data_IF_139264250570
#
_entry.id   IF_139264250570
#
_cell.length_a   1.000
_cell.length_b   1.000
_cell.length_c   1.000
_cell.angle_alpha   90.00
_cell.angle_beta   90.00
_cell.angle_gamma   90.00
#
_symmetry.space_group_name_H-M   'P 1'
#
loop_
_entity.id
_entity.type
_entity.pdbx_description
1 polymer ?
#
# COMPACT_ATOMS: atom_id res chain seq x y z
N UNK A 1 12.42 3.41 19.84
CA UNK A 1 12.27 1.47 19.88
C UNK A 1 10.77 1.79 19.07
N UNK A 2 10.52 2.07 17.86
CA UNK A 2 9.20 2.36 17.36
C UNK A 2 9.11 0.39 16.47
N UNK A 3 10.27 0.21 15.96
CA UNK A 3 10.08 -1.31 15.19
C UNK A 3 9.77 -2.74 16.10
N UNK A 4 10.06 -2.75 17.53
CA UNK A 4 9.63 -3.29 19.01
C UNK A 4 7.75 -3.38 18.60
N UNK A 5 7.45 -2.45 18.57
CA UNK A 5 5.92 -1.94 18.74
C UNK A 5 5.29 -2.84 17.57
N UNK A 6 6.19 -2.87 16.20
CA UNK A 6 5.48 -3.08 15.14
C UNK A 6 5.71 -4.67 15.34
N UNK A 7 6.53 -5.26 15.67
CA UNK A 7 6.84 -6.63 15.92
C UNK A 7 5.79 -7.52 17.06
N UNK A 8 5.38 -6.59 17.59
CA UNK A 8 4.61 -7.17 19.28
C UNK A 8 3.10 -6.93 18.97
N UNK A 9 2.66 -5.80 17.90
CA UNK A 9 1.19 -5.42 17.81
C UNK A 9 1.09 -5.57 15.99
N UNK A 10 2.05 -5.82 15.06
CA UNK A 10 1.72 -5.72 14.13
C UNK A 10 2.25 -4.32 13.43
N UNK A 11 2.34 -4.31 11.93
CA UNK A 11 2.11 -2.98 11.34
C UNK A 11 1.10 -2.46 11.19
N UNK A 12 0.78 -0.78 11.13
CA UNK A 12 -0.15 -0.13 10.58
C UNK A 12 -0.02 0.57 9.17
N UNK A 13 -0.15 0.06 8.68
CA UNK A 13 0.08 0.54 7.37
C UNK A 13 -0.74 1.45 7.11
N UNK A 14 -0.59 2.73 6.28
CA UNK A 14 -1.29 3.56 6.09
C UNK A 14 -0.77 3.87 4.37
N UNK A 15 -2.14 4.19 3.69
CA UNK A 15 -1.89 4.56 1.83
C UNK A 15 -1.08 5.98 1.76
N UNK A 16 0.00 5.92 1.72
CA UNK A 16 1.03 7.22 1.00
C UNK A 16 0.59 7.77 -0.40
N UNK A 17 0.72 6.91 -1.33
CA UNK A 17 0.39 7.64 -2.44
C UNK A 17 -0.57 6.82 -3.38
N UNK A 18 -1.20 6.57 -3.92
CA UNK A 18 -2.18 6.13 -5.03
C UNK A 18 -1.82 6.27 -6.18
N UNK A 19 -0.75 5.30 -6.72
CA UNK A 19 -0.18 5.01 -7.96
C UNK A 19 -1.25 5.10 -9.16
N UNK A 20 -2.22 3.98 -8.94
CA UNK A 20 -3.52 4.12 -10.12
C UNK A 20 -4.37 3.47 -9.10
N UNK A 21 -5.58 3.48 -9.83
CA UNK A 21 -6.61 2.58 -9.06
C UNK A 21 -6.51 1.68 -8.21
N UNK A 22 -5.79 0.68 -8.79
CA UNK A 22 -5.28 -0.62 -8.09
C UNK A 22 -3.55 -0.56 -7.52
N UNK A 23 -3.09 0.05 -8.09
CA UNK A 23 -1.58 -0.16 -7.52
C UNK A 23 -1.50 1.38 -6.24
N UNK A 24 -1.14 1.26 -5.06
CA UNK A 24 -1.32 2.13 -4.29
C UNK A 24 0.41 1.54 -3.20
N UNK A 25 0.93 3.03 -2.81
CA UNK A 25 2.37 3.20 -1.81
C UNK A 25 1.40 2.97 -0.77
N UNK A 26 2.32 2.44 0.29
CA UNK A 26 1.60 2.28 1.95
C UNK A 26 2.92 2.42 2.89
N UNK A 27 2.85 3.35 3.95
CA UNK A 27 3.99 3.27 4.88
C UNK A 27 2.97 3.11 6.10
N UNK A 28 4.13 2.24 7.09
CA UNK A 28 3.74 2.32 8.26
C UNK A 28 4.06 3.43 9.10
N UNK A 29 2.95 3.68 9.57
CA UNK A 29 2.75 5.10 10.58
C UNK A 29 3.96 4.83 11.93
N UNK A 30 4.43 3.34 12.02
CA UNK A 30 5.06 3.38 13.49
C UNK A 30 6.72 3.12 13.26
N UNK A 31 6.70 2.10 12.34
CA UNK A 31 8.77 1.92 12.01
C UNK A 31 8.82 2.54 10.56
N UNK A 32 7.51 3.39 9.99
CA UNK A 32 8.38 3.88 8.45
C UNK A 32 8.83 2.64 7.39
N UNK A 33 8.36 1.60 8.05
CA UNK A 33 8.67 0.65 6.31
C UNK A 33 7.24 0.60 5.31
N UNK A 34 8.27 0.75 4.07
CA UNK A 34 6.78 1.39 2.62
C UNK A 34 6.50 -0.16 2.05
N UNK A 35 5.26 -0.19 1.61
CA UNK A 35 4.90 -1.10 0.94
C UNK A 35 4.48 -0.27 -0.31
N UNK A 36 4.41 -1.25 -1.62
CA UNK A 36 3.29 -1.05 -2.81
C UNK A 36 2.78 -2.45 -3.28
N UNK A 37 1.79 -2.54 -3.78
CA UNK A 37 1.30 -3.19 -4.30
C UNK A 37 1.76 -3.76 -5.80
N UNK A 38 2.05 -5.10 -5.76
CA UNK A 38 2.53 -5.51 -7.02
C UNK A 38 1.43 -6.02 -8.19
N UNK A 39 1.53 -6.85 -9.64
CA UNK A 39 0.86 -6.82 -10.36
C UNK A 39 -0.67 -7.72 -10.13
N UNK A 40 0.11 -8.78 -9.28
CA UNK A 40 -0.84 -9.72 -8.79
C UNK A 40 -1.53 -9.69 -7.50
N UNK A 41 -1.62 -8.29 -7.11
CA UNK A 41 -2.28 -7.95 -6.14
C UNK A 41 -1.84 -8.11 -4.47
N UNK A 42 -0.27 -8.30 -4.31
CA UNK A 42 0.11 -8.46 -3.22
C UNK A 42 1.15 -7.74 -2.89
N UNK A 43 1.46 -7.54 -1.21
CA UNK A 43 1.89 -6.06 -1.16
C UNK A 43 3.29 -6.40 -0.99
N UNK A 44 4.21 -6.12 -1.71
CA UNK A 44 5.87 -5.84 -1.85
C UNK A 44 6.52 -4.89 -1.26
N UNK A 45 7.79 -4.96 -0.92
CA UNK A 45 8.46 -3.95 -0.27
C UNK A 45 8.87 -2.91 -1.15
N UNK A 46 8.62 -1.48 -1.05
CA UNK A 46 8.66 -0.50 -2.05
C UNK A 46 10.43 -0.08 -2.54
N UNK A 47 10.50 -0.45 -2.85
CA UNK A 47 12.21 -0.88 -3.45
C UNK A 47 12.52 0.13 -4.39
N UNK A 48 13.59 0.71 -4.63
CA UNK A 48 14.03 1.93 -5.34
C UNK A 48 13.37 1.33 -7.31
N UNK A 49 13.17 0.05 -7.67
CA UNK A 49 13.03 -0.01 -8.34
C UNK A 49 11.59 -0.10 -8.73
N UNK A 50 10.65 -0.50 -7.69
CA UNK A 50 9.21 -0.47 -7.60
C UNK A 50 8.93 1.06 -7.64
N UNK A 51 9.88 1.53 -6.94
CA UNK A 51 9.38 3.33 -6.91
C UNK A 51 9.48 3.72 -8.56
N UNK A 52 10.47 3.40 -9.44
CA UNK A 52 10.64 3.68 -10.50
C UNK A 52 9.45 3.37 -11.78
N UNK A 53 9.12 2.21 -11.03
CA UNK A 53 8.00 1.35 -12.21
C UNK A 53 6.55 2.21 -12.14
N UNK A 54 6.45 2.62 -10.45
CA UNK A 54 5.10 2.96 -9.84
C UNK A 54 5.24 4.47 -10.46
N UNK A 55 6.17 5.46 -10.54
CA UNK A 55 6.22 6.54 -11.04
C UNK A 55 5.88 6.67 -12.88
N UNK A 56 6.51 5.11 -13.31
CA UNK A 56 6.35 5.38 -14.82
C UNK A 56 4.61 5.13 -15.20
N UNK A 57 3.87 4.00 -14.04
CA UNK A 57 2.86 4.13 -14.23
C UNK A 57 1.62 5.18 -13.56
N UNK A 58 2.04 5.78 -12.98
CA UNK A 58 1.43 6.95 -12.34
C UNK A 58 1.11 8.49 -13.49
N UNK A 59 2.55 8.02 -14.67
CA UNK A 59 2.31 9.18 -16.00
C UNK A 59 1.34 8.22 -16.44
N UNK A 60 0.89 6.75 -16.62
CA UNK A 60 0.44 7.08 -18.07
C UNK A 60 -0.86 6.84 -17.34
N UNK A 61 -1.05 6.65 -16.31
CA UNK A 61 -2.30 7.11 -15.53
C UNK A 61 -2.94 8.34 -16.08
N UNK A 62 -2.28 8.91 -15.85
CA UNK A 62 -2.52 10.83 -15.75
C UNK A 62 -2.79 10.82 -17.48
N UNK A 63 -1.37 10.06 -18.31
CA UNK A 63 -2.11 10.31 -19.10
C UNK A 63 -2.90 10.05 -20.32
N UNK A 64 -3.47 8.95 -19.40
CA UNK A 64 -4.78 8.39 -20.04
C UNK A 64 -6.22 8.88 -19.47
N UNK A 65 -6.30 9.54 -18.32
CA UNK A 65 -7.33 9.66 -17.72
C UNK A 65 -7.39 11.12 -17.27
N UNK A 66 -6.00 11.85 -17.45
CA UNK A 66 -5.88 13.56 -17.04
C UNK A 66 -5.64 14.03 -15.51
N UNK A 67 -6.00 12.55 -14.68
CA UNK A 67 -6.04 13.31 -13.27
C UNK A 67 -5.34 12.13 -12.40
N UNK A 68 -4.78 12.28 -10.87
CA UNK A 68 -4.60 11.41 -10.35
C UNK A 68 -5.51 10.77 -10.12
N UNK A 69 -5.39 9.43 -9.68
CA UNK A 69 -6.62 8.55 -8.93
C UNK A 69 -6.75 9.26 -7.83
N UNK A 70 -8.18 9.51 -7.18
CA UNK A 70 -8.58 10.57 -5.98
C UNK A 70 -9.86 9.50 -5.37
N UNK A 71 -9.23 8.68 -4.56
CA UNK A 71 -10.45 7.68 -4.10
C UNK A 71 -10.63 8.40 -2.93
N UNK A 72 -12.21 8.30 -2.62
CA UNK A 72 -12.84 8.60 -1.63
C UNK A 72 -13.04 7.92 -0.28
N UNK A 73 -12.30 6.25 -0.84
CA UNK A 73 -12.54 5.52 -0.10
C UNK A 73 -11.45 4.59 0.68
N UNK A 74 -11.38 4.86 1.98
CA UNK A 74 -10.53 4.10 2.78
C UNK A 74 -10.55 2.30 2.50
N UNK A 75 -10.11 2.38 1.61
CA UNK A 75 -9.87 0.30 1.45
C UNK A 75 -9.03 0.14 2.28
N UNK A 76 -9.18 -0.46 3.54
CA UNK A 76 -8.40 -1.35 3.57
C UNK A 76 -7.39 -2.44 2.90
N UNK A 77 -6.06 -2.31 2.86
CA UNK A 77 -5.68 -3.15 2.15
C UNK A 77 -6.15 -4.55 2.24
N UNK A 78 -6.02 -5.24 0.74
CA UNK A 78 -6.44 -6.53 0.98
C UNK A 78 -5.42 -7.45 1.84
N UNK A 79 -5.99 -7.70 3.01
CA UNK A 79 -5.39 -8.85 4.08
C UNK A 79 -5.43 -10.28 3.31
N UNK A 80 -4.82 -10.56 2.87
CA UNK A 80 -4.14 -12.36 2.88
C UNK A 80 -4.85 -12.97 3.73
N UNK A 81 -5.92 -13.21 3.29
CA UNK A 81 -6.83 -14.36 3.57
C UNK A 81 -6.20 -15.52 3.83
N UNK A 82 -5.53 -15.93 4.98
CA UNK A 82 -4.67 -16.51 5.87
C UNK A 82 -5.00 -16.51 7.46
N UNK A 83 -5.82 -17.18 7.66
CA UNK A 83 -6.27 -17.63 8.59
C UNK A 83 -6.80 -16.78 10.13
N UNK A 84 -8.29 -16.93 10.12
CA UNK A 84 -8.64 -16.30 11.49
C UNK A 84 -8.97 -14.82 11.09
N UNK A 85 -9.73 -14.37 10.95
CA UNK A 85 -10.61 -13.10 11.52
C UNK A 85 -11.49 -13.88 12.74
N UNK A 86 -11.04 -13.21 13.63
CA UNK A 86 -11.64 -13.18 15.05
C UNK A 86 -12.70 -11.79 15.39
N UNK A 87 -14.06 -12.38 14.58
CA UNK A 87 -14.36 -10.98 15.41
C UNK A 87 -15.17 -11.10 16.48
N UNK A 88 -14.30 -9.87 17.40
CA UNK A 88 -15.01 -9.41 18.75
C UNK A 88 -16.32 -8.44 18.47
N UNK A 89 -17.34 -9.37 18.28
CA UNK A 89 -18.31 -8.29 19.08
C UNK A 89 -19.36 -9.37 19.60
#
# INVERSE_FOLDING_TARGET
MKNLHCKIFGHHYQVSREVTLHVKEYTCKNCGKELTTNSNGYLVELTPKYREINDVLASMFIKRHGHLPTTTETTTPPLIVGNLISFSH
#
